data_IF_775911727572
#
_entry.id   IF_775911727572
#
_cell.length_a   1.000
_cell.length_b   1.000
_cell.length_c   1.000
_cell.angle_alpha   90.00
_cell.angle_beta   90.00
_cell.angle_gamma   90.00
#
_symmetry.space_group_name_H-M   'P 1'
#
loop_
_entity.id
_entity.type
_entity.pdbx_description
1 polymer ?
#
# COMPACT_ATOMS: atom_id res chain seq x y z
N UNK A 1 6.20 30.82 -4.08
CA UNK A 1 7.10 30.33 -2.96
C UNK A 1 7.50 28.93 -3.65
N UNK A 2 8.48 28.39 -4.56
CA UNK A 2 8.71 27.50 -5.08
C UNK A 2 8.43 26.05 -4.48
N UNK A 3 8.46 25.09 -5.42
CA UNK A 3 8.07 23.84 -4.95
C UNK A 3 8.90 23.00 -4.38
N UNK A 4 10.64 23.54 -4.58
CA UNK A 4 11.04 22.56 -4.50
C UNK A 4 11.61 23.45 -2.81
N UNK A 5 11.26 24.46 -2.85
CA UNK A 5 11.57 25.32 -1.12
C UNK A 5 10.72 24.60 -0.21
N UNK A 6 9.07 24.15 -0.90
CA UNK A 6 8.40 23.37 0.15
C UNK A 6 9.18 22.02 0.58
N UNK A 7 9.01 20.90 -0.59
CA UNK A 7 9.91 20.04 -0.42
C UNK A 7 10.94 19.81 0.68
N UNK A 8 11.87 20.62 0.11
CA UNK A 8 13.17 20.42 1.33
C UNK A 8 12.85 21.09 2.51
N UNK A 9 12.10 22.11 2.73
CA UNK A 9 11.72 22.85 4.33
C UNK A 9 11.00 21.25 5.01
N UNK A 10 10.33 20.48 4.13
CA UNK A 10 9.56 19.09 4.94
C UNK A 10 10.62 18.25 5.02
N UNK A 11 11.37 18.11 4.34
CA UNK A 11 12.08 17.19 4.52
C UNK A 11 13.30 17.23 5.52
N UNK A 12 13.80 18.58 6.05
CA UNK A 12 14.10 18.96 6.87
C UNK A 12 13.74 18.83 8.26
N UNK A 13 12.14 19.16 8.27
CA UNK A 13 11.52 18.83 9.54
C UNK A 13 11.60 17.66 9.98
N UNK A 14 11.10 16.96 8.88
CA UNK A 14 11.03 15.34 9.22
C UNK A 14 11.93 14.88 9.44
N UNK A 15 13.30 15.15 9.27
CA UNK A 15 14.41 14.87 9.28
C UNK A 15 14.34 14.93 11.25
N UNK A 16 14.97 16.36 11.39
CA UNK A 16 14.58 16.62 12.83
C UNK A 16 13.91 16.15 14.04
N UNK A 17 12.90 15.82 13.45
CA UNK A 17 11.19 15.10 14.38
C UNK A 17 11.99 13.44 14.48
N UNK A 18 12.45 13.04 13.59
CA UNK A 18 13.16 11.55 13.51
C UNK A 18 14.43 11.35 14.50
N UNK A 19 15.22 12.28 14.38
CA UNK A 19 16.22 12.52 15.69
C UNK A 19 15.75 12.51 16.65
N UNK A 20 14.80 13.41 17.31
CA UNK A 20 14.25 13.60 18.60
C UNK A 20 13.33 12.12 19.03
N UNK A 21 12.87 11.42 18.03
CA UNK A 21 12.55 9.72 18.85
C UNK A 21 13.33 9.16 19.04
N UNK A 22 13.28 8.87 20.69
CA UNK A 22 13.75 7.30 21.21
C UNK A 22 13.29 5.74 20.74
N UNK A 23 13.75 5.66 19.48
CA UNK A 23 14.09 4.18 19.18
C UNK A 23 14.48 3.23 19.87
N UNK A 24 13.27 2.63 20.94
CA UNK A 24 13.16 1.73 22.05
C UNK A 24 13.44 0.64 20.85
N UNK A 25 14.38 0.18 20.74
CA UNK A 25 15.27 -1.36 20.00
C UNK A 25 14.22 -2.37 20.17
N UNK A 26 13.47 -2.73 21.42
CA UNK A 26 13.12 -3.48 21.88
C UNK A 26 11.29 -3.28 21.44
N UNK A 27 11.08 -3.62 20.31
CA UNK A 27 9.30 -4.35 20.08
C UNK A 27 9.62 -5.40 20.45
N UNK A 28 8.83 -5.27 21.33
CA UNK A 28 7.80 -7.26 21.38
C UNK A 28 7.25 -7.64 20.31
N UNK A 29 7.62 -8.41 19.28
CA UNK A 29 7.17 -9.47 18.35
C UNK A 29 5.81 -9.86 18.24
N UNK A 30 5.28 -9.77 19.56
CA UNK A 30 3.58 -9.84 20.11
C UNK A 30 3.03 -9.00 19.64
N UNK A 31 3.65 -7.43 20.59
CA UNK A 31 3.17 -6.41 19.65
C UNK A 31 2.67 -6.01 18.67
N UNK A 32 3.97 -6.32 17.86
CA UNK A 32 4.14 -6.34 16.38
C UNK A 32 3.14 -7.10 15.15
N UNK A 33 2.68 -8.01 15.92
CA UNK A 33 1.86 -9.05 15.06
C UNK A 33 0.24 -8.73 15.46
N UNK A 34 0.38 -8.37 16.92
CA UNK A 34 -1.15 -7.98 16.80
C UNK A 34 -1.35 -6.09 16.43
N UNK A 35 -0.31 -5.33 16.14
CA UNK A 35 -0.47 -4.35 15.62
C UNK A 35 -0.61 -4.71 13.73
N UNK A 36 -0.23 -5.68 12.98
CA UNK A 36 -0.23 -5.86 12.00
C UNK A 36 -1.64 -6.76 11.71
N UNK A 37 -2.60 -7.45 12.90
CA UNK A 37 -3.36 -7.60 12.72
C UNK A 37 -4.57 -6.32 12.52
N UNK A 38 -4.36 -5.72 13.63
CA UNK A 38 -5.00 -4.37 13.55
C UNK A 38 -4.77 -3.45 12.59
N UNK A 39 -4.12 -3.47 11.45
CA UNK A 39 -3.49 -2.69 10.33
C UNK A 39 -4.84 -3.45 9.09
N UNK A 40 -4.77 -4.76 9.23
CA UNK A 40 -5.11 -5.39 8.06
C UNK A 40 -6.26 -5.32 8.31
N UNK A 41 -7.18 -6.03 9.54
CA UNK A 41 -8.58 -5.63 9.43
C UNK A 41 -9.16 -4.00 9.65
N UNK A 42 -8.52 -2.84 9.67
CA UNK A 42 -8.55 -1.76 9.72
C UNK A 42 -8.78 -1.25 8.16
N UNK A 43 -7.71 -1.63 7.20
CA UNK A 43 -7.62 -1.69 5.93
C UNK A 43 -8.34 -2.84 5.27
N UNK A 44 -9.13 -4.15 5.55
CA UNK A 44 -9.92 -4.32 5.05
C UNK A 44 -11.50 -3.80 5.64
N UNK A 45 -11.78 -3.37 6.87
CA UNK A 45 -12.99 -2.06 6.81
C UNK A 45 -13.11 -1.01 6.06
N UNK A 46 -11.95 -0.32 5.81
CA UNK A 46 -12.04 0.84 4.95
C UNK A 46 -12.61 0.68 3.71
N UNK A 47 -12.11 -0.74 3.00
CA UNK A 47 -12.34 -1.40 1.43
C UNK A 47 -13.82 -1.54 1.51
N UNK A 48 -14.32 -2.17 2.52
CA UNK A 48 -15.80 -2.85 2.83
C UNK A 48 -16.59 -2.09 2.79
N UNK A 49 -16.59 -1.19 3.96
CA UNK A 49 -17.16 -0.31 4.41
C UNK A 49 -17.37 0.89 3.73
N UNK A 50 -16.66 1.84 2.70
CA UNK A 50 -16.90 3.34 2.30
C UNK A 50 -17.25 2.77 1.10
N UNK A 51 -18.35 3.48 0.36
CA UNK A 51 -18.11 3.49 -1.19
C UNK A 51 -17.21 4.57 -1.97
N UNK A 52 -16.63 5.49 -1.68
CA UNK A 52 -16.08 5.83 -2.21
C UNK A 52 -14.41 5.70 -2.41
N UNK A 53 -14.13 5.83 -2.90
CA UNK A 53 -12.91 5.54 -3.73
C UNK A 53 -11.41 5.67 -3.25
N UNK A 54 -11.33 6.84 -2.97
CA UNK A 54 -10.35 7.73 -2.13
C UNK A 54 -9.77 6.46 -0.71
N UNK A 55 -11.08 6.16 0.03
CA UNK A 55 -11.18 5.28 1.01
C UNK A 55 -10.75 3.72 0.78
N UNK A 56 -10.74 3.60 -0.63
CA UNK A 56 -11.13 2.13 -1.00
C UNK A 56 -9.04 1.94 -1.04
N UNK A 57 -8.77 2.83 -1.95
CA UNK A 57 -7.63 3.43 -1.65
C UNK A 57 -6.33 3.49 -0.47
N UNK A 58 -7.08 4.44 0.37
CA UNK A 58 -6.32 4.07 1.89
C UNK A 58 -6.22 2.63 2.17
N UNK A 59 -7.49 1.56 2.29
CA UNK A 59 -7.48 0.75 2.91
C UNK A 59 -7.04 -0.25 1.97
N UNK A 60 -6.62 -0.05 0.97
CA UNK A 60 -5.63 -1.21 0.01
C UNK A 60 -4.12 -0.68 0.86
N UNK A 61 -3.36 0.58 0.71
CA UNK A 61 -2.15 1.08 1.34
C UNK A 61 -2.13 0.41 2.78
N UNK A 62 -3.10 0.15 3.01
CA UNK A 62 -3.32 0.12 4.97
C UNK A 62 -2.87 -1.52 5.03
N UNK A 63 -4.01 -2.67 3.87
CA UNK A 63 -3.64 -3.68 3.73
C UNK A 63 -2.32 -4.73 3.12
N UNK A 64 -1.96 -3.68 2.30
CA UNK A 64 0.00 -3.69 1.65
C UNK A 64 0.73 -3.72 3.09
N UNK A 65 0.63 -2.39 3.85
CA UNK A 65 1.39 -2.47 5.43
C UNK A 65 1.50 -3.19 5.76
N UNK A 66 0.08 -3.88 6.08
CA UNK A 66 0.22 -5.27 7.18
C UNK A 66 0.69 -6.20 6.47
N UNK A 67 0.70 -6.62 4.93
CA UNK A 67 1.57 -8.00 4.45
C UNK A 67 2.43 -7.40 5.04
N UNK A 68 3.34 -6.58 4.76
CA UNK A 68 4.84 -5.99 5.09
C UNK A 68 5.22 -6.29 6.17
N UNK A 69 4.47 -5.64 7.16
CA UNK A 69 4.75 -6.12 8.89
C UNK A 69 4.48 -7.17 9.11
N UNK A 70 3.87 -8.40 8.32
CA UNK A 70 3.81 -9.69 8.79
C UNK A 70 5.14 -10.14 8.00
N UNK A 71 5.09 -9.83 7.15
CA UNK A 71 6.66 -10.46 6.27
C UNK A 71 7.63 -10.29 7.04
N UNK A 72 8.09 -9.28 7.59
CA UNK A 72 9.22 -8.47 8.55
C UNK A 72 9.49 -9.41 10.04
N UNK A 73 8.03 -10.45 10.64
CA UNK A 73 8.24 -10.85 11.66
C UNK A 73 8.73 -12.48 10.90
N UNK A 74 8.36 -12.97 9.75
CA UNK A 74 8.24 -14.54 9.23
C UNK A 74 9.31 -14.42 8.17
N UNK A 75 10.11 -13.21 7.49
CA UNK A 75 10.91 -13.53 6.12
C UNK A 75 12.28 -12.64 6.52
N UNK A 76 13.19 -12.87 6.42
CA UNK A 76 14.63 -12.23 6.42
C UNK A 76 14.34 -11.02 5.27
N UNK A 77 14.83 -9.57 5.40
CA UNK A 77 14.33 -8.41 4.62
C UNK A 77 14.58 -8.84 3.36
N UNK A 78 15.37 -9.27 2.71
CA UNK A 78 16.06 -9.44 1.57
C UNK A 78 15.26 -9.90 0.69
N UNK A 79 14.37 -11.77 0.94
CA UNK A 79 13.40 -12.13 0.25
C UNK A 79 12.04 -11.51 0.59
N UNK A 80 12.16 -10.29 1.96
CA UNK A 80 10.46 -9.74 1.66
C UNK A 80 10.60 -8.77 0.80
N UNK A 81 11.46 -8.26 0.18
CA UNK A 81 11.47 -7.31 -0.76
C UNK A 81 11.32 -7.66 -2.16
N UNK A 82 11.89 -9.02 -2.22
CA UNK A 82 11.74 -9.64 -3.27
C UNK A 82 10.32 -10.08 -3.45
N UNK A 83 9.39 -10.85 -2.75
CA UNK A 83 8.77 -11.00 -2.92
C UNK A 83 7.05 -10.20 -2.44
N UNK A 84 7.25 -8.97 -1.99
CA UNK A 84 6.68 -7.82 -1.86
C UNK A 84 6.43 -7.01 -3.84
N UNK A 85 7.67 -6.73 -4.21
CA UNK A 85 7.42 -6.28 -5.56
C UNK A 85 7.00 -7.19 -6.39
N UNK A 86 7.83 -8.39 -6.06
CA UNK A 86 6.69 -9.04 -7.00
C UNK A 86 5.67 -9.40 -7.01
N UNK A 87 4.67 -9.67 -5.71
CA UNK A 87 3.21 -9.34 -5.68
C UNK A 87 2.92 -8.38 -6.26
N UNK A 88 3.48 -6.91 -6.37
CA UNK A 88 2.66 -5.70 -6.82
C UNK A 88 2.97 -5.86 -8.20
N UNK A 89 4.07 -6.30 -8.76
CA UNK A 89 3.69 -6.42 -10.53
C UNK A 89 2.90 -7.94 -10.39
N UNK A 90 2.66 -8.56 -9.85
CA UNK A 90 1.64 -9.76 -10.39
C UNK A 90 0.68 -9.25 -9.67
N UNK A 91 -0.29 -8.51 -9.53
CA UNK A 91 -1.03 -7.53 -9.25
C UNK A 91 -1.57 -6.45 -10.47
N UNK A 92 -0.65 -5.58 -10.71
CA UNK A 92 -0.06 -4.83 -12.26
C UNK A 92 -0.72 -5.63 -13.25
N UNK A 93 0.07 -6.83 -13.19
CA UNK A 93 0.11 -7.37 -14.74
C UNK A 93 -1.95 -8.07 -14.62
N UNK A 94 -2.05 -8.66 -13.35
CA UNK A 94 -3.71 -9.30 -13.62
C UNK A 94 -4.54 -8.24 -14.31
N UNK A 95 -4.32 -6.84 -13.42
CA UNK A 95 -5.77 -5.95 -13.34
C UNK A 95 -5.32 -5.36 -14.67
N UNK A 96 -4.23 -5.09 -15.13
CA UNK A 96 -4.16 -4.63 -16.94
C UNK A 96 -4.63 -5.63 -18.07
N UNK A 97 -4.37 -6.96 -17.46
CA UNK A 97 -4.73 -7.87 -18.70
C UNK A 97 -6.84 -8.39 -18.32
N UNK A 98 -7.24 -7.86 -17.34
CA UNK A 98 -8.67 -7.62 -17.04
C UNK A 98 -9.03 -6.50 -17.80
N UNK A 99 -8.42 -5.15 -17.51
CA UNK A 99 -8.69 -4.21 -18.12
C UNK A 99 -8.80 -3.98 -19.50
N UNK A 100 -7.65 -4.66 -20.33
CA UNK A 100 -7.65 -4.82 -21.77
C UNK A 100 -8.48 -5.62 -22.24
N UNK A 101 -9.05 -6.49 -21.27
CA UNK A 101 -9.90 -7.62 -22.12
C UNK A 101 -11.44 -6.91 -22.14
N UNK A 102 -11.85 -6.12 -21.06
CA UNK A 102 -13.24 -5.65 -20.92
C UNK A 102 -13.45 -3.86 -21.84
N UNK A 103 -11.99 -3.68 -22.27
CA UNK A 103 -11.63 -2.66 -23.32
C UNK A 103 -12.09 -3.10 -24.75
N UNK A 104 -11.67 -4.44 -25.24
CA UNK A 104 -12.17 -5.01 -25.87
C UNK A 104 -13.41 -5.42 -26.26
N UNK A 105 -14.02 -5.56 -25.09
CA UNK A 105 -15.34 -5.94 -25.47
C UNK A 105 -16.17 -4.76 -25.77
N UNK A 106 -16.13 -3.68 -24.56
CA UNK A 106 -16.91 -2.57 -24.74
C UNK A 106 -16.76 -1.92 -26.06
N UNK A 107 -15.34 -1.87 -26.90
CA UNK A 107 -15.02 -1.58 -28.32
C UNK A 107 -15.77 -2.10 -29.70
N UNK A 108 -16.47 -3.70 -28.82
CA UNK A 108 -17.04 -4.49 -30.24
C UNK A 108 -18.77 -3.83 -30.13
N UNK A 109 -19.20 -3.13 -28.96
CA UNK A 109 -20.55 -3.07 -28.89
C UNK A 109 -20.42 -1.76 -29.34
N UNK A 110 -19.84 -1.04 -29.07
CA UNK A 110 -20.25 0.18 -30.26
C UNK A 110 -20.12 0.23 -31.81
N UNK A 111 -19.34 -0.86 -31.77
CA UNK A 111 -19.38 -1.21 -33.47
C UNK A 111 -20.66 -1.98 -33.99
N UNK A 112 -21.64 -2.37 -33.19
CA UNK A 112 -22.69 -3.11 -33.50
C UNK A 112 -23.97 -2.22 -33.13
N UNK A 113 -23.93 -0.88 -32.81
CA UNK A 113 -25.11 0.00 -32.53
C UNK A 113 -24.86 1.31 -33.72
N UNK A 114 -23.84 1.12 -34.66
CA UNK A 114 -23.66 1.77 -35.73
C UNK A 114 -24.42 1.50 -36.76
#
# INVERSE_FOLDING_TARGET
MNLAFSIIASLVVYYFVLEKIPISTEINNTLMLLFAFVLLFQGLFLIISRKSTIFQFIGFIEEENSTILFGILLLPIPFLIEVSVFLDVLGLVIISSILTLEKAEHSRLDELKG
#
